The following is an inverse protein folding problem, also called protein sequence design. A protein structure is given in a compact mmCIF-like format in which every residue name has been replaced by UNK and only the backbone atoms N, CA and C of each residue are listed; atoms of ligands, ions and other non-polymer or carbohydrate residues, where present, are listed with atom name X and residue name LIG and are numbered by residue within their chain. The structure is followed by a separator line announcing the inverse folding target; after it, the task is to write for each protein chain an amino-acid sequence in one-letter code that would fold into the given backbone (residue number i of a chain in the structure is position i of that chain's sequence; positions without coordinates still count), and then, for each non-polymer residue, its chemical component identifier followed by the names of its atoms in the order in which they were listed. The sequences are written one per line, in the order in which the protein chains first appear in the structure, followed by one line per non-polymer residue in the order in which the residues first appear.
data_IF_448214782065
#
_entry.id   IF_448214782065
#
_cell.length_a   1.000
_cell.length_b   1.000
_cell.length_c   1.000
_cell.angle_alpha   90.00
_cell.angle_beta   90.00
_cell.angle_gamma   90.00
#
_symmetry.space_group_name_H-M   'P 1'
#
loop_
_entity.id
_entity.type
_entity.pdbx_description
1 polymer ?
#
# COMPACT_ATOMS: atom_id res chain seq x y z
N UNK A 1 15.22 -5.00 0.60
CA UNK A 1 13.98 -5.94 1.56
C UNK A 1 12.43 -4.83 0.74
N UNK A 2 11.74 -5.76 0.71
CA UNK A 2 10.46 -5.41 0.38
C UNK A 2 9.19 -5.89 0.93
N UNK A 3 7.75 -5.46 1.66
CA UNK A 3 7.01 -5.73 1.75
C UNK A 3 5.62 -5.94 1.40
N UNK A 4 5.29 -7.39 1.41
CA UNK A 4 4.36 -8.08 0.25
C UNK A 4 2.86 -8.04 1.14
N UNK A 5 2.37 -7.57 0.41
CA UNK A 5 0.83 -7.55 0.55
C UNK A 5 0.08 -8.53 0.08
N UNK A 6 -0.42 -9.89 0.18
CA UNK A 6 -0.75 -10.68 -0.09
C UNK A 6 -2.13 -10.64 0.08
N UNK A 7 -3.51 -10.12 -0.75
CA UNK A 7 -4.37 -10.16 -1.05
C UNK A 7 -5.27 -9.68 -0.23
N UNK A 8 -4.68 -8.44 0.23
CA UNK A 8 -5.50 -7.46 1.50
C UNK A 8 -7.08 -7.51 0.95
N UNK A 9 -7.42 -7.43 1.67
CA UNK A 9 -8.89 -7.61 2.22
C UNK A 9 -8.94 -6.33 3.00
N UNK A 10 -8.78 -5.44 3.82
CA UNK A 10 -9.46 -4.80 4.67
C UNK A 10 -8.26 -3.31 3.94
N UNK A 11 -9.21 -2.39 3.31
CA UNK A 11 -8.46 -0.55 2.96
C UNK A 11 -7.51 -0.34 4.23
N UNK A 12 -8.24 0.02 5.15
CA UNK A 12 -7.23 0.75 6.28
C UNK A 12 -5.95 0.08 6.79
N UNK A 13 -5.87 -1.37 6.67
CA UNK A 13 -5.19 -2.35 7.34
C UNK A 13 -3.84 -1.88 5.89
N UNK A 14 -3.90 -2.06 4.48
CA UNK A 14 -3.20 -1.59 3.32
C UNK A 14 -2.22 0.27 3.88
N UNK A 15 -3.77 0.86 3.67
CA UNK A 15 -2.89 2.18 4.42
C UNK A 15 -1.99 1.86 5.46
N UNK A 16 -2.09 1.15 6.71
CA UNK A 16 -1.19 1.61 7.97
C UNK A 16 0.29 0.95 7.27
N UNK A 17 -0.07 -0.34 6.66
CA UNK A 17 1.37 -0.92 5.83
C UNK A 17 1.94 -0.48 4.91
N UNK A 18 1.31 1.11 4.80
CA UNK A 18 1.93 1.54 2.88
C UNK A 18 2.69 3.08 4.45
N UNK A 19 2.14 3.45 5.24
CA UNK A 19 3.09 4.55 5.98
C UNK A 19 4.12 3.78 6.63
N UNK A 20 4.20 2.82 7.33
CA UNK A 20 5.02 2.16 7.69
C UNK A 20 5.93 1.85 6.87
N UNK A 21 5.81 1.66 5.34
CA UNK A 21 7.01 0.96 4.08
C UNK A 21 7.77 2.22 4.03
N UNK A 22 6.67 3.80 4.52
CA UNK A 22 7.35 4.94 3.59
C UNK A 22 8.52 5.48 4.96
N UNK A 23 8.16 4.82 6.22
CA UNK A 23 8.57 5.05 7.09
C UNK A 23 10.26 4.47 7.23
N UNK A 24 9.77 3.44 6.72
CA UNK A 24 10.86 2.05 6.96
C UNK A 24 11.95 2.67 5.47
N UNK A 25 11.63 2.99 4.52
CA UNK A 25 12.28 3.20 3.36
C UNK A 25 12.07 2.32 2.71
N UNK A 26 11.29 1.33 2.62
CA UNK A 26 11.17 -0.16 2.18
C UNK A 26 9.68 0.14 0.81
N UNK A 27 9.89 -0.96 -0.14
CA UNK A 27 9.04 -0.94 -1.68
C UNK A 27 8.13 -1.48 -0.65
N UNK A 28 7.03 -1.66 -1.62
CA UNK A 28 5.43 -2.72 -1.20
C UNK A 28 5.32 -3.00 -2.34
N UNK A 29 4.92 -4.57 -2.24
CA UNK A 29 4.65 -5.10 -3.04
C UNK A 29 2.71 -5.49 -3.31
N UNK A 30 1.90 -5.25 -4.12
CA UNK A 30 0.31 -5.63 -3.29
C UNK A 30 0.19 -7.12 -4.62
N UNK A 31 -0.40 -8.29 -3.87
CA UNK A 31 -0.40 -9.09 -4.85
C UNK A 31 -1.63 -8.94 -4.88
N UNK A 32 -2.44 -9.02 -6.21
CA UNK A 32 -4.26 -9.37 -6.16
C UNK A 32 -4.53 -10.53 -6.19
N UNK A 33 -5.73 -10.93 -6.35
CA UNK A 33 -7.13 -9.66 -5.86
C UNK A 33 -7.33 -9.06 -4.83
N UNK A 34 -7.38 -7.69 -4.34
CA UNK A 34 -7.71 -7.06 -3.39
C UNK A 34 -9.29 -7.31 -3.16
N UNK A 35 -9.80 -7.72 -1.42
CA UNK A 35 -10.82 -7.72 -0.91
C UNK A 35 -12.08 -6.29 -1.19
N UNK A 36 -11.06 -5.23 -1.97
CA UNK A 36 -11.86 -4.07 -1.99
C UNK A 36 -11.17 -3.30 -3.28
N UNK A 37 -11.90 -2.26 -3.66
CA UNK A 37 -11.23 -1.25 -5.48
C UNK A 37 -9.77 -0.59 -5.06
N UNK A 38 -9.11 -1.59 -5.67
CA UNK A 38 -7.80 -0.51 -5.57
C UNK A 38 -7.34 0.36 -7.09
N UNK A 39 -8.52 1.15 -6.82
CA UNK A 39 -8.27 2.94 -7.53
C UNK A 39 -6.89 3.24 -7.11
N UNK A 40 -6.29 4.19 -8.30
CA UNK A 40 -5.22 5.43 -7.51
C UNK A 40 -5.81 6.54 -6.65
N UNK A 41 -7.16 6.51 -6.57
CA UNK A 41 -7.72 7.71 -5.57
C UNK A 41 -7.78 6.84 -4.20
N UNK A 42 -8.28 6.09 -4.33
CA UNK A 42 -7.67 5.41 -3.34
C UNK A 42 -6.66 4.88 -2.51
N UNK A 43 -5.64 4.48 -3.06
CA UNK A 43 -4.37 4.55 -3.18
C UNK A 43 -3.48 5.52 -2.43
N UNK A 44 -3.97 6.65 -3.26
CA UNK A 44 -3.32 8.30 -3.00
C UNK A 44 -4.14 8.47 -1.34
N UNK A 45 -4.90 8.34 -1.25
CA UNK A 45 -6.34 9.09 -0.14
C UNK A 45 -5.55 7.76 1.21
N UNK A 46 -5.07 6.66 0.90
CA UNK A 46 -5.10 5.57 1.71
C UNK A 46 -3.30 6.26 2.43
N UNK A 47 -2.54 6.26 1.21
CA UNK A 47 -1.38 6.70 1.57
C UNK A 47 -0.82 7.88 2.13
N UNK A 48 -1.90 9.04 1.97
CA UNK A 48 -2.00 10.16 2.06
C UNK A 48 -0.57 11.12 1.98
N UNK A 49 0.20 11.80 2.50
CA UNK A 49 1.43 12.36 2.08
C UNK A 49 2.71 11.67 1.77
N UNK A 50 2.55 10.39 2.06
CA UNK A 50 3.49 9.11 2.49
C UNK A 50 3.50 8.66 0.97
N UNK A 51 2.83 8.71 0.42
CA UNK A 51 2.20 8.16 -1.21
C UNK A 51 3.55 8.41 -2.12
N UNK A 52 4.23 9.32 -1.88
CA UNK A 52 5.52 10.15 -2.96
C UNK A 52 6.78 9.25 -1.89
N UNK A 53 6.73 8.35 -0.97
CA UNK A 53 7.58 7.92 -0.51
C UNK A 53 8.14 6.47 -0.36
N UNK A 54 6.97 6.13 -1.73
CA UNK A 54 6.90 4.62 -1.35
C UNK A 54 6.91 4.08 -2.62
N UNK A 55 7.73 3.58 -2.85
CA UNK A 55 7.58 2.65 -4.28
C UNK A 55 6.85 1.45 -4.35
N UNK A 56 5.72 1.45 -4.78
CA UNK A 56 4.49 0.24 -4.85
C UNK A 56 4.07 -0.16 -6.15
N UNK A 57 4.59 -1.69 -6.23
CA UNK A 57 3.99 -2.42 -7.45
C UNK A 57 3.01 -3.08 -7.18
N UNK A 58 2.19 -3.18 -8.08
CA UNK A 58 0.51 -3.69 -8.21
C UNK A 58 1.61 -5.15 -9.44
#
# INVERSE_FOLDING_TARGET
MRLALFQPDIPQNLGANLRLAACLGVAVDIIEPCGFPLTDKALRRTAMDYGENVEIVR
#
